data_IF_546355128619
#
_entry.id   IF_546355128619
#
_cell.length_a   1.000
_cell.length_b   1.000
_cell.length_c   1.000
_cell.angle_alpha   90.00
_cell.angle_beta   90.00
_cell.angle_gamma   90.00
#
_symmetry.space_group_name_H-M   'P 1'
#
loop_
_entity.id
_entity.type
_entity.pdbx_description
1 polymer ?
#
# COMPACT_ATOMS: atom_id res chain seq x y z
N UNK A 1 -0.54 -11.17 0.74
CA UNK A 1 -0.33 -9.75 0.03
C UNK A 1 -1.46 -9.67 -1.22
N UNK A 2 -2.02 -8.63 -1.19
CA UNK A 2 -2.71 -8.65 -2.38
C UNK A 2 -2.64 -7.16 -3.31
N UNK A 3 -2.54 -7.16 -4.27
CA UNK A 3 -2.52 -6.25 -5.64
C UNK A 3 -3.80 -6.39 -6.77
N UNK A 4 -4.56 -5.12 -6.32
CA UNK A 4 -5.62 -5.21 -7.45
C UNK A 4 -4.85 -3.85 -8.54
N UNK A 5 -5.55 -4.25 -9.99
CA UNK A 5 -4.98 -3.17 -10.78
C UNK A 5 -6.13 -3.27 -11.74
N UNK A 6 -6.15 -1.73 -11.33
CA UNK A 6 -7.56 -0.77 -12.36
C UNK A 6 -7.27 -0.01 -13.27
N UNK A 7 -6.36 0.65 -13.77
CA UNK A 7 -5.92 1.12 -15.06
C UNK A 7 -4.56 1.04 -15.23
N UNK A 8 -4.60 1.60 -16.60
CA UNK A 8 -3.24 1.52 -16.52
C UNK A 8 -2.20 2.72 -16.22
N UNK A 9 -0.94 2.28 -16.20
CA UNK A 9 0.08 3.22 -15.85
C UNK A 9 0.67 3.52 -17.37
N UNK A 10 1.30 4.26 -18.14
CA UNK A 10 2.14 4.36 -18.84
C UNK A 10 3.62 4.44 -18.66
N UNK A 11 4.69 4.60 -19.17
CA UNK A 11 5.98 4.56 -19.04
C UNK A 11 6.04 6.23 -18.97
N UNK A 12 6.65 6.49 -18.60
CA UNK A 12 7.15 8.18 -17.97
C UNK A 12 6.09 8.88 -17.02
N UNK A 13 4.55 8.19 -16.71
CA UNK A 13 3.59 8.21 -15.78
C UNK A 13 4.46 8.73 -14.23
N UNK A 14 4.15 10.07 -13.75
CA UNK A 14 4.62 9.76 -12.66
C UNK A 14 3.54 9.29 -11.70
N UNK A 15 3.76 8.57 -11.25
CA UNK A 15 2.70 7.80 -10.01
C UNK A 15 2.96 7.99 -8.64
N UNK A 16 2.02 8.66 -7.86
CA UNK A 16 1.92 8.81 -6.54
C UNK A 16 1.89 8.09 -5.70
N UNK A 17 2.14 7.40 -4.86
CA UNK A 17 2.09 6.37 -3.59
C UNK A 17 1.53 6.73 -2.06
N UNK A 18 0.36 6.28 -1.59
CA UNK A 18 0.05 6.84 -0.58
C UNK A 18 -0.45 5.53 0.08
N UNK A 19 -0.01 5.28 1.63
CA UNK A 19 -0.27 4.49 2.42
C UNK A 19 -0.22 4.81 3.42
N UNK A 20 -1.20 4.09 4.18
CA UNK A 20 -1.34 4.04 5.77
C UNK A 20 -1.84 2.58 6.10
N UNK A 21 -1.82 2.72 7.32
CA UNK A 21 -2.07 1.80 8.77
C UNK A 21 -3.28 1.51 8.59
N UNK A 22 -4.18 0.55 8.12
CA UNK A 22 -5.68 0.28 8.58
C UNK A 22 -5.98 0.24 10.18
N UNK A 23 -4.87 -0.64 10.65
CA UNK A 23 -5.02 -1.09 11.90
C UNK A 23 -3.99 -1.85 12.30
N UNK A 24 -3.82 -2.33 13.82
CA UNK A 24 -2.63 -2.78 14.59
C UNK A 24 -3.54 -3.68 15.80
N UNK A 25 -2.99 -4.69 15.61
CA UNK A 25 -3.51 -5.64 17.20
C UNK A 25 -2.03 -6.77 17.22
N UNK A 26 -1.47 -6.85 18.75
CA UNK A 26 -0.76 -7.20 19.11
C UNK A 26 0.33 -7.33 17.57
N UNK A 27 0.75 -8.65 17.42
CA UNK A 27 1.95 -8.71 16.45
C UNK A 27 1.86 -8.42 15.22
N UNK A 28 0.64 -7.83 14.37
CA UNK A 28 0.01 -7.66 13.52
C UNK A 28 -0.24 -6.48 13.22
N UNK A 29 -0.33 -5.77 11.55
CA UNK A 29 -0.58 -4.63 10.98
C UNK A 29 -0.89 -4.46 9.73
N UNK A 30 -2.52 -4.39 9.50
CA UNK A 30 -2.97 -3.96 8.03
C UNK A 30 -2.63 -2.91 7.54
N UNK A 31 -2.12 -2.67 6.32
CA UNK A 31 -1.48 -1.59 5.48
C UNK A 31 -2.62 -1.33 4.43
N UNK A 32 -2.71 -0.68 3.84
CA UNK A 32 -3.36 -0.22 2.34
C UNK A 32 -2.91 0.85 1.50
N UNK A 33 -2.26 0.41 0.49
CA UNK A 33 -1.58 1.24 -0.39
C UNK A 33 -2.24 1.71 -1.63
N UNK A 34 -2.32 2.99 -2.10
CA UNK A 34 -3.19 3.42 -3.25
C UNK A 34 -2.49 4.15 -4.42
N UNK A 35 -2.26 3.69 -5.47
CA UNK A 35 -1.24 4.10 -6.33
C UNK A 35 -2.13 4.80 -7.58
N UNK A 36 -1.93 6.21 -7.59
CA UNK A 36 -2.41 6.98 -8.58
C UNK A 36 -2.11 7.86 -9.21
N UNK A 37 -2.21 7.60 -10.90
CA UNK A 37 -1.04 8.12 -11.81
C UNK A 37 -1.41 10.30 -11.24
N UNK A 38 -0.01 11.13 -11.27
CA UNK A 38 -0.29 11.94 -10.14
C UNK A 38 -0.88 13.12 -11.20
N UNK A 39 -0.95 13.01 -12.52
CA UNK A 39 -1.26 14.28 -13.42
C UNK A 39 -2.80 14.07 -13.51
N UNK A 40 -3.61 13.56 -13.23
CA UNK A 40 -4.83 12.98 -13.80
C UNK A 40 -5.62 12.74 -13.08
N UNK A 41 -4.76 11.94 -11.23
CA UNK A 41 -5.64 11.75 -10.05
C UNK A 41 -6.31 10.26 -10.33
N UNK A 42 -5.66 9.58 -11.78
CA UNK A 42 -5.96 8.25 -11.69
C UNK A 42 -6.30 7.48 -10.76
N UNK A 43 -6.57 6.35 -10.39
CA UNK A 43 -6.69 5.10 -9.36
C UNK A 43 -5.73 4.08 -10.16
N UNK A 44 -4.79 3.55 -10.17
CA UNK A 44 -3.78 3.09 -10.98
C UNK A 44 -4.12 1.32 -10.76
N UNK A 45 -3.61 1.73 -8.81
CA UNK A 45 -3.84 -0.04 -8.19
C UNK A 45 -3.87 0.37 -6.98
N UNK A 46 -4.60 -0.45 -6.11
CA UNK A 46 -4.45 -0.36 -4.64
C UNK A 46 -3.82 -1.95 -4.34
N UNK A 47 -3.11 -1.74 -3.13
CA UNK A 47 -2.84 -3.36 -2.17
C UNK A 47 -2.78 -3.14 -1.03
N UNK A 48 -3.62 -4.45 -0.34
CA UNK A 48 -3.42 -4.69 1.28
C UNK A 48 -1.81 -5.16 1.40
N UNK A 49 -1.20 -5.37 2.75
CA UNK A 49 -0.19 -5.66 3.10
C UNK A 49 -0.49 -6.35 4.63
N UNK A 50 0.22 -7.15 4.88
CA UNK A 50 -0.16 -7.59 6.56
C UNK A 50 1.37 -7.90 7.00
N UNK A 51 1.35 -7.06 7.79
CA UNK A 51 2.74 -6.93 8.50
C UNK A 51 2.86 -8.02 9.71
N UNK A 52 3.40 -8.61 9.92
CA UNK A 52 4.10 -9.29 10.99
C UNK A 52 4.93 -8.85 11.60
N UNK A 53 4.57 -8.46 13.12
CA UNK A 53 6.28 -8.23 13.83
C UNK A 53 5.89 -8.58 14.79
N UNK A 54 6.98 -9.90 15.36
CA UNK A 54 7.47 -10.34 16.36
C UNK A 54 7.98 -9.01 17.49
N UNK A 55 7.21 -8.79 18.82
CA UNK A 55 8.18 -7.90 19.49
C UNK A 55 9.29 -8.77 19.93
N UNK A 56 10.41 -8.84 19.27
CA UNK A 56 11.80 -9.32 19.64
C UNK A 56 12.23 -8.69 20.44
N UNK A 57 11.91 -9.12 21.92
CA UNK A 57 12.73 -8.97 23.20
C UNK A 57 12.73 -7.52 23.82
N UNK A 58 12.34 -7.48 24.98
CA UNK A 58 13.21 -6.32 25.42
C UNK A 58 14.61 -6.73 25.85
N UNK A 59 15.38 -6.10 24.86
CA UNK A 59 16.65 -5.62 25.97
C UNK A 59 16.16 -4.79 27.25
#
# INVERSE_FOLDING_TARGET
MSISYLSIAKVNDEIEINARVLGHKGGFSMTHVKLRNKATGKLVAEGRHSLYSRWASKL
#
